data_IF_123627674687
#
_entry.id   IF_123627674687
#
_cell.length_a   1.000
_cell.length_b   1.000
_cell.length_c   1.000
_cell.angle_alpha   90.00
_cell.angle_beta   90.00
_cell.angle_gamma   90.00
#
_symmetry.space_group_name_H-M   'P 1'
#
loop_
_entity.id
_entity.type
_entity.pdbx_description
1 polymer ?
#
# COMPACT_ATOMS: atom_id res chain seq x y z
N UNK A 1 -22.74 16.87 0.68
CA UNK A 1 -21.62 17.23 0.75
C UNK A 1 -21.46 17.59 2.22
N UNK A 2 -20.20 17.42 1.98
CA UNK A 2 -19.62 17.25 4.14
C UNK A 2 -18.65 18.30 3.89
N UNK A 3 -18.75 19.14 4.96
CA UNK A 3 -18.23 20.46 5.57
C UNK A 3 -17.40 19.98 6.30
N UNK A 4 -16.39 20.30 6.80
CA UNK A 4 -15.14 20.17 7.56
C UNK A 4 -14.69 21.81 8.16
N UNK A 5 -15.07 21.46 9.57
CA UNK A 5 -14.22 22.77 10.37
C UNK A 5 -13.36 22.62 10.84
N UNK A 6 -12.10 23.21 10.63
CA UNK A 6 -10.89 22.82 11.39
C UNK A 6 -10.85 24.51 12.31
N UNK A 7 -10.58 24.55 13.55
CA UNK A 7 -10.46 25.07 14.89
C UNK A 7 -8.88 25.14 15.48
N UNK A 8 -8.82 26.69 15.68
CA UNK A 8 -7.78 26.48 16.46
C UNK A 8 -6.67 26.45 15.88
N UNK A 9 -6.49 26.46 14.08
CA UNK A 9 -5.28 26.35 13.22
C UNK A 9 -4.05 27.09 14.29
N UNK A 10 -2.75 27.01 14.37
CA UNK A 10 -1.78 27.50 14.64
C UNK A 10 -1.72 28.97 13.68
N UNK A 11 -1.41 30.04 14.18
CA UNK A 11 -1.59 31.21 12.82
C UNK A 11 -0.41 30.70 11.70
N UNK A 12 0.44 30.69 11.90
CA UNK A 12 1.97 30.27 11.75
C UNK A 12 1.77 28.94 10.35
N UNK A 13 0.68 27.91 10.53
CA UNK A 13 0.52 26.50 9.71
C UNK A 13 -0.49 27.75 8.80
N UNK A 14 -1.83 28.49 9.60
CA UNK A 14 -2.75 29.02 8.61
C UNK A 14 -1.77 29.80 7.29
N UNK A 15 -0.66 30.65 7.40
CA UNK A 15 -0.29 31.41 6.65
C UNK A 15 0.36 30.67 5.77
N UNK A 16 1.21 29.56 6.16
CA UNK A 16 2.00 28.73 5.16
C UNK A 16 1.26 28.23 4.58
N UNK A 17 0.42 27.86 4.76
CA UNK A 17 -1.01 27.26 3.81
C UNK A 17 -1.19 28.15 2.81
N UNK A 18 -1.81 29.41 3.09
CA UNK A 18 -2.00 30.47 2.14
C UNK A 18 -1.64 30.52 1.58
N UNK A 19 -0.08 30.55 1.69
CA UNK A 19 0.62 31.17 0.49
C UNK A 19 1.29 30.48 -0.42
N UNK A 20 1.09 29.12 0.29
CA UNK A 20 1.16 27.77 -0.73
C UNK A 20 -0.23 28.09 -1.75
N UNK A 21 -1.18 28.07 -1.11
CA UNK A 21 -1.85 27.96 -2.15
C UNK A 21 -2.13 28.88 -3.09
N UNK A 22 -1.33 30.34 -2.24
CA UNK A 22 -1.19 31.75 -3.55
C UNK A 22 -0.40 31.28 -4.17
N UNK A 23 0.93 30.56 -4.04
CA UNK A 23 1.92 30.27 -4.95
C UNK A 23 1.24 29.38 -6.22
N UNK A 24 0.30 28.43 -6.29
CA UNK A 24 0.08 28.04 -7.09
C UNK A 24 -1.34 28.43 -7.96
N UNK A 25 -2.13 29.81 -7.09
CA UNK A 25 -2.94 30.65 -7.87
C UNK A 25 -4.12 30.07 -7.38
N UNK A 26 -4.52 29.49 -6.56
CA UNK A 26 -5.50 28.51 -5.95
C UNK A 26 -6.25 29.51 -4.63
N UNK A 27 -7.05 29.50 -4.62
CA UNK A 27 -8.39 29.89 -3.29
C UNK A 27 -7.93 28.92 -2.52
N UNK A 28 -7.38 29.04 -0.99
CA UNK A 28 -7.31 28.36 0.06
C UNK A 28 -8.53 27.23 -0.13
N UNK A 29 -9.58 27.31 0.15
CA UNK A 29 -10.63 26.38 0.35
C UNK A 29 -10.04 25.16 -0.87
N UNK A 30 -9.89 25.64 -2.04
CA UNK A 30 -9.62 24.92 -2.99
C UNK A 30 -8.39 23.73 -3.24
N UNK A 31 -7.58 24.25 -3.13
CA UNK A 31 -6.26 23.96 -1.81
C UNK A 31 -6.56 22.88 -1.02
N UNK A 32 -7.04 23.32 -0.08
CA UNK A 32 -7.53 22.44 1.06
C UNK A 32 -8.31 20.86 0.97
N UNK A 33 -9.47 21.49 0.15
CA UNK A 33 -9.78 20.25 -0.88
C UNK A 33 -8.87 19.39 -1.62
N UNK A 34 -7.79 20.07 -2.36
CA UNK A 34 -6.92 18.60 -3.01
C UNK A 34 -5.85 17.87 -1.69
N UNK A 35 -5.15 18.80 -1.04
CA UNK A 35 -5.00 18.43 0.08
C UNK A 35 -5.37 17.39 1.04
N UNK A 36 -6.84 17.81 1.20
CA UNK A 36 -7.56 16.45 1.81
C UNK A 36 -7.47 15.45 0.97
N UNK A 37 -7.81 15.16 -0.03
CA UNK A 37 -8.18 13.86 -1.38
C UNK A 37 -6.91 13.33 -1.28
N UNK A 38 -5.50 13.71 -1.01
CA UNK A 38 -4.55 13.77 -0.83
C UNK A 38 -3.98 12.49 0.58
N UNK A 39 -4.70 13.05 1.29
CA UNK A 39 -5.04 12.61 2.23
C UNK A 39 -4.91 11.37 2.46
N UNK A 40 -6.55 11.44 2.14
CA UNK A 40 -7.69 10.05 2.25
C UNK A 40 -6.70 9.12 1.16
N UNK A 41 -6.34 9.51 -0.01
CA UNK A 41 -5.85 7.92 -0.96
C UNK A 41 -5.06 7.93 0.27
N UNK A 42 -4.11 8.26 0.89
CA UNK A 42 -2.77 8.16 1.86
C UNK A 42 -3.09 7.27 2.57
N UNK A 43 -4.20 7.76 3.53
CA UNK A 43 -5.24 6.52 4.70
C UNK A 43 -5.52 5.33 3.95
N UNK A 44 -6.04 5.61 2.75
CA UNK A 44 -6.99 4.15 2.42
C UNK A 44 -5.41 3.36 2.28
N UNK A 45 -4.69 3.63 1.33
CA UNK A 45 -3.13 3.00 1.02
C UNK A 45 -2.31 2.31 2.04
N UNK A 46 -2.46 3.22 3.41
CA UNK A 46 -1.99 2.30 4.67
C UNK A 46 -2.85 1.57 5.19
N UNK A 47 -4.39 1.98 5.30
CA UNK A 47 -5.18 1.00 5.90
C UNK A 47 -4.88 -0.67 4.90
N UNK A 48 -5.01 -0.59 3.51
CA UNK A 48 -4.43 -1.93 2.75
C UNK A 48 -3.31 -2.92 3.62
N UNK A 49 -2.72 -1.89 3.33
CA UNK A 49 -1.45 -2.32 3.76
C UNK A 49 -1.27 -2.88 5.15
N UNK A 50 -2.00 -2.38 5.89
CA UNK A 50 -1.91 -2.76 7.48
C UNK A 50 -2.59 -4.39 7.44
N UNK A 51 -3.75 -4.14 6.31
CA UNK A 51 -4.70 -5.29 6.65
C UNK A 51 -3.60 -6.43 5.70
N UNK A 52 -2.74 -6.15 5.45
CA UNK A 52 -2.34 -7.63 4.36
C UNK A 52 -1.19 -7.74 5.40
N UNK A 53 -0.64 -7.26 6.09
CA UNK A 53 0.29 -7.23 7.51
C UNK A 53 -0.66 -8.12 8.87
N UNK A 54 -1.68 -7.54 9.03
CA UNK A 54 -2.26 -8.16 9.81
C UNK A 54 -2.43 -9.81 9.19
N UNK A 55 -2.90 -9.58 8.48
CA UNK A 55 -3.34 -11.36 7.59
C UNK A 55 -1.93 -12.25 7.57
N UNK A 56 -0.33 -11.32 7.17
CA UNK A 56 0.15 -12.07 7.19
C UNK A 56 1.14 -12.64 8.45
N UNK A 57 0.42 -11.80 9.39
CA UNK A 57 0.69 -11.74 10.81
C UNK A 57 0.34 -13.34 11.53
N UNK A 58 -1.07 -12.97 10.98
CA UNK A 58 -2.10 -14.40 11.46
C UNK A 58 -1.73 -15.58 10.80
N UNK A 59 -1.13 -15.67 9.45
CA UNK A 59 -0.92 -16.49 8.99
C UNK A 59 0.62 -17.40 9.47
N UNK A 60 0.34 -18.42 9.92
CA UNK A 60 1.39 -19.86 10.69
C UNK A 60 1.68 -20.06 9.43
N UNK A 61 1.95 -19.80 8.40
CA UNK A 61 1.92 -20.72 6.74
C UNK A 61 1.02 -21.79 6.54
N UNK A 62 1.35 -22.17 5.26
CA UNK A 62 0.18 -23.35 4.78
C UNK A 62 0.73 -24.51 5.44
N UNK A 63 1.53 -24.64 6.27
CA UNK A 63 2.64 -25.72 6.64
C UNK A 63 3.31 -26.25 5.25
N UNK A 64 3.10 -25.89 3.81
CA UNK A 64 3.88 -26.59 2.81
C UNK A 64 5.32 -26.14 3.13
N UNK A 65 6.09 -26.92 3.04
CA UNK A 65 7.35 -26.92 2.51
C UNK A 65 7.18 -27.15 0.86
N UNK A 66 9.08 -27.07 1.01
CA UNK A 66 9.89 -26.73 -0.88
C UNK A 66 9.54 -28.33 -0.63
N UNK A 67 10.06 -29.24 0.18
CA UNK A 67 10.42 -30.58 -0.27
C UNK A 67 8.91 -31.32 -0.23
N UNK A 68 7.65 -31.00 0.13
CA UNK A 68 6.16 -30.68 -0.43
C UNK A 68 5.68 -30.89 -1.48
N UNK A 69 6.27 -29.32 -1.92
CA UNK A 69 5.85 -29.08 -3.59
C UNK A 69 6.36 -29.70 -4.09
N UNK A 70 7.98 -30.54 -4.22
CA UNK A 70 8.80 -30.92 -4.91
C UNK A 70 7.68 -32.88 -5.49
N UNK A 71 7.33 -33.12 -4.17
CA UNK A 71 7.20 -34.96 -3.92
C UNK A 71 5.39 -34.46 -4.96
N UNK A 72 4.54 -33.22 -4.70
CA UNK A 72 3.36 -33.10 -5.16
C UNK A 72 3.64 -33.12 -7.37
N UNK A 73 4.82 -32.15 -6.87
CA UNK A 73 5.21 -31.85 -8.87
C UNK A 73 5.99 -33.01 -9.59
N UNK A 74 6.75 -33.72 -8.92
CA UNK A 74 6.98 -35.59 -8.85
C UNK A 74 5.83 -36.18 -9.31
N UNK A 75 4.71 -36.54 -8.23
CA UNK A 75 3.84 -37.08 -8.17
C UNK A 75 2.34 -36.84 -9.43
N UNK A 76 2.58 -35.16 -10.12
CA UNK A 76 1.39 -35.07 -11.02
C UNK A 76 2.28 -34.74 -12.34
N UNK A 77 3.20 -34.82 -12.30
CA UNK A 77 4.39 -34.50 -13.52
C UNK A 77 5.01 -35.71 -13.53
N UNK A 78 5.21 -37.02 -12.78
CA UNK A 78 6.56 -37.62 -12.56
C UNK A 78 8.12 -37.34 -12.82
N UNK A 79 8.59 -37.82 -12.56
CA UNK A 79 10.27 -37.33 -12.26
C UNK A 79 10.76 -36.49 -13.81
N UNK A 80 10.98 -35.23 -13.29
CA UNK A 80 11.43 -34.33 -14.25
C UNK A 80 13.03 -34.97 -14.14
N UNK A 81 13.13 -35.33 -15.89
CA UNK A 81 14.74 -35.62 -16.58
C UNK A 81 15.62 -34.99 -16.10
N UNK A 82 16.44 -35.50 -15.13
CA UNK A 82 17.59 -34.93 -14.81
C UNK A 82 18.80 -34.40 -15.56
N UNK A 83 18.92 -33.25 -15.21
CA UNK A 83 20.22 -32.51 -16.17
C UNK A 83 21.44 -33.47 -16.48
N UNK A 84 20.93 -34.21 -16.63
CA UNK A 84 22.34 -35.60 -17.23
C UNK A 84 22.21 -35.34 -18.72
N UNK A 85 21.57 -34.92 -19.20
CA UNK A 85 20.90 -34.56 -21.28
C UNK A 85 21.68 -33.04 -21.05
N UNK A 86 22.45 -32.60 -20.77
CA UNK A 86 22.79 -31.17 -21.26
C UNK A 86 24.24 -31.53 -22.07
N UNK A 87 24.05 -31.85 -22.82
CA UNK A 87 25.02 -32.15 -23.98
C UNK A 87 26.27 -30.87 -23.98
N UNK A 88 27.27 -30.96 -23.54
CA UNK A 88 28.60 -30.11 -23.81
C UNK A 88 28.49 -29.43 -24.81
#
# INVERSE_FOLDING_TARGET
MATIQIRDVPIEAYEAIRDAAKAEGKSLQAYMREQTTVIAQRARKKAALDTVREMLSKDTGTGVTRESILEDLRAVRGPWPDEEDSPR
#
